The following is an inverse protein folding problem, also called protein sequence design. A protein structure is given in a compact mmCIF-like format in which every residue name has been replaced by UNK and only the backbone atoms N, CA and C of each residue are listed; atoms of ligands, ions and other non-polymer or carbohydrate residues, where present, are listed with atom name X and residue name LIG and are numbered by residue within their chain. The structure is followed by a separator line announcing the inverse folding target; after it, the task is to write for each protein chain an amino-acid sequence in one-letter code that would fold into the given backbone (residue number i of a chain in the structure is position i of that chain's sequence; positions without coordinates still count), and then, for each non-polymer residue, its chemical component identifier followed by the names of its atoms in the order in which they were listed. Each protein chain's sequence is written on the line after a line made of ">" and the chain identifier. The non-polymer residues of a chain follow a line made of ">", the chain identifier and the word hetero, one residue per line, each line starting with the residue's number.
data_IF_761642609691
#
_entry.id   IF_761642609691
#
_cell.length_a   1.000
_cell.length_b   1.000
_cell.length_c   1.000
_cell.angle_alpha   90.00
_cell.angle_beta   90.00
_cell.angle_gamma   90.00
#
_symmetry.space_group_name_H-M   'P 1'
#
loop_
_entity.id
_entity.type
_entity.pdbx_description
1 polymer ?
#
# COMPACT_ATOMS: atom_id res chain seq x y z
N UNK A 1 22.24 -28.63 5.41
CA UNK A 1 22.17 -27.53 4.86
C UNK A 1 20.77 -26.28 5.40
N UNK A 2 21.11 -25.80 6.53
CA UNK A 2 20.15 -24.71 7.17
C UNK A 2 19.92 -23.70 6.39
N UNK A 3 18.79 -23.84 5.52
CA UNK A 3 19.09 -22.22 4.96
C UNK A 3 18.32 -21.04 5.70
N UNK A 4 18.99 -19.92 6.11
CA UNK A 4 18.40 -19.03 6.74
C UNK A 4 17.25 -18.50 6.70
N UNK A 5 16.29 -19.17 8.18
CA UNK A 5 14.81 -18.60 8.10
C UNK A 5 14.55 -17.19 7.91
N UNK A 6 13.78 -16.71 7.15
CA UNK A 6 14.07 -15.47 6.60
C UNK A 6 12.46 -15.17 7.97
N UNK A 7 12.60 -13.80 8.25
CA UNK A 7 11.93 -13.64 9.53
C UNK A 7 11.16 -12.62 8.86
N UNK A 8 9.55 -12.77 8.36
CA UNK A 8 8.69 -11.58 7.91
C UNK A 8 7.97 -11.15 9.29
N UNK A 9 7.54 -10.17 9.63
CA UNK A 9 6.84 -8.91 10.35
C UNK A 9 5.65 -8.19 9.40
N UNK A 10 4.39 -9.56 10.26
CA UNK A 10 2.97 -8.57 9.30
C UNK A 10 2.63 -7.44 10.06
N UNK A 11 2.52 -6.10 9.73
CA UNK A 11 1.86 -5.30 10.32
C UNK A 11 0.43 -5.12 9.60
N UNK A 12 -0.63 -4.97 10.53
CA UNK A 12 -2.07 -5.11 10.72
C UNK A 12 -2.44 -3.13 11.08
N UNK A 13 -2.64 -2.66 10.56
CA UNK A 13 -3.26 -0.71 10.91
C UNK A 13 -4.16 -1.62 11.08
N UNK A 14 -5.23 -0.87 12.27
CA UNK A 14 -6.47 -1.10 12.10
C UNK A 14 -7.58 0.14 12.80
N UNK A 15 -8.33 0.51 11.87
CA UNK A 15 -9.47 1.53 12.98
C UNK A 15 -11.21 1.45 12.89
N UNK A 16 -11.45 0.52 14.17
CA UNK A 16 -12.87 0.42 14.22
C UNK A 16 -13.21 -0.47 12.95
N UNK A 17 -12.80 -1.55 12.41
CA UNK A 17 -12.61 -2.16 11.44
C UNK A 17 -14.03 -3.37 12.04
N UNK A 18 -14.69 -3.59 10.84
CA UNK A 18 -15.98 -4.73 11.11
C UNK A 18 -15.62 -5.85 11.79
N UNK A 19 -16.57 -6.03 12.67
CA UNK A 19 -15.89 -7.43 13.85
C UNK A 19 -15.41 -8.80 12.79
N UNK A 20 -16.48 -8.71 12.15
CA UNK A 20 -16.53 -10.21 11.31
C UNK A 20 -14.96 -10.47 9.71
N UNK A 21 -15.09 -8.94 9.85
CA UNK A 21 -13.96 -8.76 8.66
C UNK A 21 -12.26 -8.74 9.40
N UNK A 22 -12.07 -8.19 10.73
CA UNK A 22 -11.07 -8.47 11.83
C UNK A 22 -11.11 -10.06 12.22
N UNK A 23 -12.11 -10.48 12.28
CA UNK A 23 -11.85 -12.13 13.04
C UNK A 23 -11.56 -12.86 12.01
N UNK A 24 -11.62 -12.72 10.16
CA UNK A 24 -11.60 -13.29 8.97
C UNK A 24 -10.08 -13.30 9.07
N UNK A 25 -9.37 -11.69 9.15
CA UNK A 25 -8.13 -11.33 8.94
C UNK A 25 -6.78 -12.03 10.08
N UNK A 26 -7.86 -12.23 11.54
CA UNK A 26 -7.16 -12.62 12.37
C UNK A 26 -6.83 -14.16 12.24
N UNK A 27 -7.67 -14.69 11.73
CA UNK A 27 -7.66 -16.23 11.46
C UNK A 27 -7.12 -16.55 10.40
N UNK A 28 -6.69 -16.01 9.42
CA UNK A 28 -5.74 -16.06 8.15
C UNK A 28 -4.53 -16.01 8.47
N UNK A 29 -4.12 -14.97 9.36
CA UNK A 29 -2.64 -14.94 9.85
C UNK A 29 -2.51 -16.20 10.86
N UNK A 30 -3.45 -16.31 11.59
CA UNK A 30 -2.87 -17.43 11.96
C UNK A 30 -2.68 -18.87 11.14
N UNK A 31 -2.84 -18.84 10.26
CA UNK A 31 -2.40 -19.70 9.26
C UNK A 31 -0.99 -20.01 8.57
N UNK A 32 -0.53 -18.46 8.40
CA UNK A 32 0.60 -17.86 8.10
C UNK A 32 1.79 -18.41 8.59
N UNK A 33 3.48 -18.44 8.10
CA UNK A 33 4.11 -18.38 9.07
C UNK A 33 4.92 -17.74 9.14
N UNK A 34 4.47 -16.39 9.96
CA UNK A 34 4.58 -15.35 9.87
C UNK A 34 5.64 -15.40 11.18
N UNK A 35 7.00 -14.51 11.38
CA UNK A 35 7.85 -14.49 12.49
C UNK A 35 7.18 -13.42 13.78
N UNK A 36 6.53 -13.12 13.40
CA UNK A 36 6.05 -11.94 14.51
C UNK A 36 4.12 -11.09 13.28
N UNK A 37 3.50 -11.09 14.07
CA UNK A 37 2.03 -10.28 13.63
C UNK A 37 1.73 -8.93 14.40
N UNK A 38 1.91 -8.01 14.42
CA UNK A 38 1.74 -7.25 15.29
C UNK A 38 0.42 -6.32 14.53
N UNK A 39 -0.71 -5.91 15.04
CA UNK A 39 -1.81 -5.51 15.06
C UNK A 39 -1.63 -4.16 15.86
N UNK A 40 -1.68 -3.16 14.78
CA UNK A 40 -1.48 -1.52 14.88
C UNK A 40 -2.67 -0.90 15.22
N UNK A 41 -3.73 -0.50 16.34
CA UNK A 41 -4.92 0.16 16.45
C UNK A 41 -4.26 1.37 16.42
N UNK A 42 -5.42 2.15 15.70
CA UNK A 42 -5.32 4.00 15.17
C UNK A 42 -6.50 4.34 16.50
N UNK A 43 -6.07 3.99 17.37
CA UNK A 43 -7.62 4.58 18.61
C UNK A 43 -8.89 4.21 18.41
N UNK A 44 -9.02 3.07 18.19
CA UNK A 44 -10.42 2.65 17.41
C UNK A 44 -10.82 2.84 19.04
N UNK A 45 -12.50 3.54 18.40
CA UNK A 45 -13.66 3.93 19.71
C UNK A 45 -14.47 2.18 19.87
N UNK A 46 -14.42 1.55 19.02
CA UNK A 46 -15.16 -0.31 19.32
C UNK A 46 -14.89 -1.11 19.82
N UNK A 47 -15.09 -0.82 21.38
CA UNK A 47 -14.22 -1.86 22.42
C UNK A 47 -14.04 -3.39 22.16
N UNK A 48 -14.75 -3.96 21.36
CA UNK A 48 -14.90 -5.42 21.10
C UNK A 48 -13.66 -5.63 19.78
N UNK A 49 -13.45 -4.98 18.84
CA UNK A 49 -12.22 -4.84 17.83
C UNK A 49 -11.01 -4.63 18.37
N UNK A 50 -10.89 -3.95 19.14
CA UNK A 50 -9.69 -3.70 20.47
C UNK A 50 -9.14 -5.28 21.62
N UNK A 51 -10.68 -5.67 22.21
CA UNK A 51 -10.71 -6.93 22.66
C UNK A 51 -9.94 -7.63 21.99
N UNK A 52 -10.95 -7.91 20.82
CA UNK A 52 -10.37 -9.18 19.52
C UNK A 52 -8.96 -8.88 19.38
N UNK A 53 -8.24 -7.75 18.94
CA UNK A 53 -7.05 -7.93 18.80
C UNK A 53 -6.24 -8.03 20.34
N UNK A 54 -6.37 -7.63 21.15
CA UNK A 54 -5.25 -8.28 22.34
C UNK A 54 -5.52 -9.26 22.49
N UNK A 55 -6.68 -9.82 22.27
CA UNK A 55 -7.11 -11.77 22.43
C UNK A 55 -6.13 -12.22 21.17
N UNK A 56 -6.08 -12.29 20.14
CA UNK A 56 -5.45 -12.35 19.58
C UNK A 56 -4.34 -13.84 19.13
N UNK A 57 -3.44 -13.61 20.20
CA UNK A 57 -2.66 -14.02 20.41
C UNK A 57 -1.27 -13.28 19.80
N UNK A 58 -1.32 -11.98 19.15
CA UNK A 58 -0.70 -11.35 18.15
C UNK A 58 0.24 -10.24 19.01
N UNK A 59 1.36 -9.47 18.70
CA UNK A 59 1.34 -8.32 19.38
C UNK A 59 0.66 -7.44 19.18
N UNK A 60 0.10 -6.25 20.24
CA UNK A 60 -1.13 -5.47 20.08
C UNK A 60 -0.45 -4.15 20.51
N UNK A 61 -0.25 -3.10 19.84
CA UNK A 61 0.47 -1.55 20.08
C UNK A 61 -0.92 -0.83 19.47
N UNK A 62 -0.70 0.85 20.20
CA UNK A 62 -1.60 1.51 19.72
C UNK A 62 -0.99 2.79 19.38
N UNK A 63 -1.78 3.66 18.45
CA UNK A 63 -1.32 5.15 18.14
C UNK A 63 -1.61 6.09 19.60
N UNK A 64 -0.99 7.37 19.50
CA UNK A 64 -1.03 8.38 20.60
C UNK A 64 -2.41 8.93 20.42
N UNK A 65 -2.96 9.40 19.30
CA UNK A 65 -4.40 9.65 18.94
C UNK A 65 -4.45 8.72 17.69
N UNK A 66 -5.84 9.34 17.82
CA UNK A 66 -6.60 8.91 15.61
C UNK A 66 -5.69 9.27 14.60
N UNK A 67 -4.95 8.85 13.86
CA UNK A 67 -4.49 9.67 13.23
C UNK A 67 -4.81 10.08 11.44
N UNK A 68 -6.18 9.67 10.95
CA UNK A 68 -6.96 9.55 10.30
C UNK A 68 -6.19 9.44 8.31
N UNK A 69 -5.00 8.83 8.84
CA UNK A 69 -4.07 7.81 7.87
C UNK A 69 -4.17 6.27 8.05
N UNK A 70 -3.55 5.62 7.31
CA UNK A 70 -2.72 4.22 7.39
C UNK A 70 -1.43 5.12 7.65
N UNK A 71 -0.79 5.87 7.88
CA UNK A 71 0.65 5.60 7.16
C UNK A 71 1.04 5.92 9.00
N UNK A 72 0.06 6.63 10.00
CA UNK A 72 1.15 6.89 11.37
C UNK A 72 0.96 5.28 11.66
N UNK A 73 -0.31 4.34 11.97
CA UNK A 73 -0.04 2.94 12.35
C UNK A 73 0.72 2.19 11.99
N UNK A 74 0.95 2.11 10.47
CA UNK A 74 1.92 1.41 9.51
C UNK A 74 3.56 1.36 9.97
N UNK A 75 3.86 3.08 10.27
CA UNK A 75 4.93 3.58 10.20
C UNK A 75 5.53 2.83 11.96
N UNK A 76 4.48 3.10 12.46
CA UNK A 76 5.00 2.78 14.04
C UNK A 76 5.43 1.41 14.20
N UNK A 77 4.56 -0.16 13.34
CA UNK A 77 4.23 -1.16 13.18
C UNK A 77 5.89 -1.06 12.68
N UNK A 78 5.94 -1.01 11.31
CA UNK A 78 7.32 -1.03 10.98
C UNK A 78 8.45 -0.61 12.16
N UNK A 79 8.56 0.17 12.56
CA UNK A 79 9.86 0.97 13.90
C UNK A 79 9.89 -0.18 14.99
N UNK A 80 8.79 -1.05 15.70
CA UNK A 80 8.11 -2.08 16.66
C UNK A 80 9.15 -3.02 15.83
N UNK A 81 8.93 -3.39 14.54
CA UNK A 81 8.92 -4.66 14.05
C UNK A 81 10.68 -5.53 14.43
N UNK A 82 10.31 -6.23 14.26
CA UNK A 82 11.66 -7.44 14.68
C UNK A 82 12.41 -8.27 12.99
N UNK A 83 11.56 -8.70 12.65
CA UNK A 83 11.94 -9.25 11.16
C UNK A 83 12.92 -8.58 10.02
N UNK A 84 13.42 -8.72 9.80
CA UNK A 84 14.12 -8.24 8.88
C UNK A 84 13.23 -7.69 7.70
N UNK A 85 12.13 -8.00 6.88
CA UNK A 85 11.41 -8.50 6.20
C UNK A 85 9.64 -7.83 6.59
N UNK A 86 9.17 -6.90 6.23
CA UNK A 86 7.97 -6.30 6.36
C UNK A 86 6.75 -6.69 5.48
N UNK A 87 5.32 -7.33 5.62
CA UNK A 87 4.06 -7.43 4.69
C UNK A 87 3.28 -6.80 5.85
N UNK A 88 2.42 -5.81 4.84
CA UNK A 88 1.72 -4.77 5.19
C UNK A 88 0.41 -5.92 4.65
N UNK A 89 -1.38 -5.75 5.90
CA UNK A 89 -2.39 -6.61 5.59
C UNK A 89 -3.36 -5.66 6.06
N UNK A 90 -4.35 -5.44 5.26
CA UNK A 90 -5.43 -4.77 5.57
C UNK A 90 -6.28 -5.38 6.26
N UNK A 91 -6.93 -4.69 7.75
CA UNK A 91 -7.19 -5.35 8.67
C UNK A 91 -8.76 -5.64 8.47
N UNK A 92 -9.50 -5.80 7.24
CA UNK A 92 -10.73 -5.99 6.55
C UNK A 92 -10.21 -7.10 5.61
N UNK A 93 -9.19 -7.79 5.18
CA UNK A 93 -8.65 -8.35 4.02
C UNK A 93 -7.77 -9.45 4.69
N UNK A 94 -7.41 -10.62 3.71
CA UNK A 94 -6.72 -11.57 4.47
C UNK A 94 -5.38 -12.54 3.70
N UNK A 95 -4.52 -12.61 4.32
CA UNK A 95 -3.07 -13.31 3.94
C UNK A 95 -3.21 -14.74 3.91
N UNK A 96 -2.89 -15.16 2.52
CA UNK A 96 -3.13 -16.95 2.53
C UNK A 96 -1.63 -17.39 2.54
N UNK A 97 -0.69 -16.90 2.16
CA UNK A 97 0.62 -17.47 2.16
C UNK A 97 1.82 -15.69 2.17
N UNK A 98 2.65 -16.21 3.12
CA UNK A 98 4.41 -15.69 2.84
C UNK A 98 5.04 -15.92 2.03
N UNK A 99 5.77 -15.44 1.25
CA UNK A 99 7.35 -16.30 0.62
C UNK A 99 8.22 -16.85 1.69
N UNK A 100 8.47 -17.93 1.28
CA UNK A 100 9.56 -18.77 2.05
C UNK A 100 11.04 -18.41 1.58
N UNK A 101 11.76 -17.68 0.62
CA UNK A 101 12.91 -17.54 -0.05
C UNK A 101 12.65 -15.81 -0.86
N UNK A 102 13.71 -15.32 -0.44
CA UNK A 102 14.30 -14.01 -1.23
C UNK A 102 15.61 -13.88 -2.20
N UNK A 103 15.04 -14.00 -3.27
CA UNK A 103 16.23 -13.28 -3.96
C UNK A 103 16.29 -11.61 -4.61
N UNK A 104 15.47 -11.08 -3.99
CA UNK A 104 14.92 -9.93 -4.14
C UNK A 104 14.88 -8.62 -2.89
N UNK A 105 15.04 -7.40 -3.18
CA UNK A 105 14.66 -6.64 -1.98
C UNK A 105 12.93 -6.19 -1.79
N UNK A 106 11.73 -6.39 -2.80
CA UNK A 106 10.27 -6.65 -2.57
C UNK A 106 10.23 -7.86 -3.41
N UNK A 107 9.16 -8.49 -2.54
CA UNK A 107 8.17 -9.37 -3.51
C UNK A 107 6.71 -8.73 -3.34
N UNK A 108 5.92 -8.64 -4.29
CA UNK A 108 4.86 -8.03 -4.79
C UNK A 108 3.57 -9.36 -4.43
N UNK A 109 2.46 -8.95 -3.69
CA UNK A 109 1.70 -10.48 -3.69
C UNK A 109 1.10 -9.90 -5.56
N UNK A 110 0.04 -11.18 -5.16
CA UNK A 110 -0.94 -11.87 -5.86
C UNK A 110 -2.29 -11.36 -5.52
N UNK A 111 -3.46 -10.45 -6.09
CA UNK A 111 -4.68 -10.22 -5.36
C UNK A 111 -5.45 -10.77 -6.19
N UNK A 112 -6.66 -11.89 -5.74
CA UNK A 112 -7.63 -12.08 -6.39
C UNK A 112 -7.81 -11.61 -7.28
N UNK A 113 -8.43 -10.13 -7.24
CA UNK A 113 -9.29 -9.48 -8.21
C UNK A 113 -8.30 -8.73 -8.53
N UNK A 114 -6.84 -8.55 -8.50
CA UNK A 114 -6.48 -7.59 -9.29
C UNK A 114 -5.09 -8.56 -10.24
N UNK A 115 -5.14 -9.40 -9.81
CA UNK A 115 -3.55 -10.67 -9.89
C UNK A 115 -2.64 -10.14 -9.65
N UNK A 116 -1.04 -10.15 -10.38
CA UNK A 116 0.33 -9.73 -9.89
C UNK A 116 0.77 -8.74 -10.94
N UNK A 117 1.46 -8.05 -10.01
CA UNK A 117 2.17 -6.25 -10.23
C UNK A 117 2.92 -6.91 -11.34
N UNK A 118 2.98 -8.11 -12.53
CA UNK A 118 3.35 -7.90 -13.76
C UNK A 118 3.68 -7.12 -14.78
N UNK A 119 5.15 -6.51 -15.10
CA UNK A 119 5.56 -5.28 -16.11
C UNK A 119 4.34 -3.65 -15.34
N UNK A 120 4.36 -4.12 -13.68
CA UNK A 120 4.16 -2.22 -13.00
C UNK A 120 5.42 -1.93 -13.68
N UNK A 121 5.30 -0.26 -13.60
CA UNK A 121 6.23 0.54 -14.17
C UNK A 121 5.47 1.89 -13.47
N UNK A 122 6.63 2.96 -13.20
CA UNK A 122 6.80 4.61 -12.55
C UNK A 122 5.37 5.22 -13.38
N UNK A 123 5.51 5.23 -14.69
CA UNK A 123 4.61 6.11 -15.15
C UNK A 123 3.14 5.32 -15.27
N UNK A 124 2.94 3.82 -15.52
CA UNK A 124 1.81 3.32 -15.88
C UNK A 124 0.85 3.56 -13.82
N UNK A 125 1.65 3.69 -12.72
CA UNK A 125 1.24 3.56 -11.75
C UNK A 125 0.87 5.15 -11.77
N UNK A 126 1.41 6.43 -12.45
CA UNK A 126 1.14 7.34 -12.21
C UNK A 126 -0.21 7.92 -12.95
N UNK A 127 -0.42 6.78 -14.40
CA UNK A 127 -1.19 7.13 -15.69
C UNK A 127 -2.80 6.70 -14.96
N UNK A 128 -2.55 5.29 -13.85
CA UNK A 128 -3.65 4.37 -13.64
C UNK A 128 -3.14 4.33 -12.54
N UNK A 129 -3.41 4.78 -10.69
CA UNK A 129 -2.91 4.13 -9.73
C UNK A 129 -3.66 2.55 -9.35
N UNK A 130 -2.85 2.06 -8.69
CA UNK A 130 -3.22 0.52 -8.35
C UNK A 130 -2.82 0.29 -7.14
N UNK A 131 -3.40 -0.43 -6.27
CA UNK A 131 -2.98 -0.63 -4.58
C UNK A 131 -2.34 -2.20 -4.64
N UNK A 132 -1.02 -1.75 -5.25
CA UNK A 132 -0.36 -3.59 -5.26
C UNK A 132 0.93 -3.23 -4.06
N UNK A 133 0.12 -2.82 -3.28
CA UNK A 133 0.73 -2.48 -1.55
C UNK A 133 0.53 -3.71 -0.93
N UNK A 134 -0.50 -4.26 -1.12
CA UNK A 134 -1.52 -5.26 -0.46
C UNK A 134 -0.59 -6.92 -0.56
N UNK A 135 0.03 -7.26 0.53
CA UNK A 135 0.79 -8.36 0.86
C UNK A 135 2.17 -8.22 0.36
N UNK A 136 2.77 -6.97 -0.12
CA UNK A 136 3.96 -6.87 -0.66
C UNK A 136 4.77 -6.66 0.76
N UNK A 137 5.80 -7.52 -0.13
CA UNK A 137 6.78 -8.41 1.36
C UNK A 137 8.09 -7.59 1.07
N UNK A 138 8.75 -6.37 1.83
CA UNK A 138 10.10 -5.85 1.24
C UNK A 138 11.06 -5.67 2.50
N UNK A 139 12.26 -5.54 2.36
CA UNK A 139 13.33 -5.15 3.63
C UNK A 139 12.91 -4.14 4.46
N UNK A 140 13.00 -4.24 5.71
CA UNK A 140 12.84 -3.78 6.49
C UNK A 140 13.37 -1.97 6.16
N UNK A 141 14.45 -2.05 5.80
CA UNK A 141 15.03 -0.71 6.12
C UNK A 141 14.50 -0.10 4.61
N UNK A 142 13.70 -0.68 3.76
CA UNK A 142 13.18 0.06 2.15
C UNK A 142 11.68 0.62 3.42
N UNK A 143 11.00 0.49 3.94
CA UNK A 143 10.07 1.38 4.61
C UNK A 143 10.70 1.60 5.67
N UNK A 144 11.72 1.66 6.13
CA UNK A 144 12.33 2.78 7.01
C UNK A 144 13.06 4.11 6.56
N UNK A 145 13.16 3.96 5.39
CA UNK A 145 13.96 4.80 4.05
C UNK A 145 12.56 5.41 3.87
N UNK A 146 11.66 4.84 3.52
CA UNK A 146 10.57 5.13 2.69
C UNK A 146 9.47 4.89 2.97
N UNK A 147 9.12 5.62 4.44
CA UNK A 147 7.88 6.02 5.62
C UNK A 147 6.66 6.23 5.04
N UNK A 148 5.73 5.64 5.24
CA UNK A 148 4.24 5.89 4.78
C UNK A 148 3.88 7.34 4.92
N UNK A 149 3.04 7.85 4.18
CA UNK A 149 2.75 9.30 4.43
C UNK A 149 1.72 9.34 5.55
N UNK A 150 1.56 10.66 6.23
CA UNK A 150 0.89 10.73 7.02
C UNK A 150 -0.20 11.49 7.18
N UNK A 151 0.19 12.28 5.62
CA UNK A 151 -1.08 13.20 5.06
C UNK A 151 -2.15 12.96 4.50
N UNK A 152 -3.29 13.29 4.71
CA UNK A 152 -4.44 12.52 3.83
C UNK A 152 -4.73 12.91 2.95
N UNK A 153 -3.99 14.20 2.32
CA UNK A 153 -4.16 14.86 1.08
C UNK A 153 -2.81 13.68 -0.09
N UNK A 154 -3.13 12.62 0.50
CA UNK A 154 -1.68 11.75 -0.64
C UNK A 154 -2.49 10.96 -0.49
N UNK A 155 -2.18 9.77 -1.66
CA UNK A 155 -1.88 8.33 -1.65
C UNK A 155 -1.21 7.60 -0.43
N UNK A 156 -0.78 7.60 0.34
CA UNK A 156 0.44 6.86 0.91
C UNK A 156 1.03 5.54 0.77
N UNK A 157 0.18 4.80 0.26
CA UNK A 157 0.44 3.37 -0.25
C UNK A 157 0.76 3.28 -2.18
N UNK A 158 0.60 4.34 -2.26
CA UNK A 158 0.46 4.53 -4.08
C UNK A 158 1.50 5.63 -4.14
N UNK A 159 2.20 6.52 -3.27
CA UNK A 159 3.41 6.92 -2.98
C UNK A 159 4.73 6.21 -2.67
N UNK A 160 4.05 5.27 -1.73
CA UNK A 160 5.28 4.31 -0.99
C UNK A 160 5.52 3.55 -2.59
N UNK A 161 4.63 3.08 -3.48
CA UNK A 161 4.93 2.19 -4.88
C UNK A 161 5.96 3.09 -5.68
N UNK A 162 5.68 4.49 -5.72
CA UNK A 162 6.76 5.72 -6.35
C UNK A 162 7.84 5.90 -6.46
N UNK A 163 7.82 5.99 -4.77
CA UNK A 163 9.33 5.65 -3.99
C UNK A 163 10.41 4.07 -4.38
N UNK A 164 9.59 3.21 -4.70
CA UNK A 164 10.06 1.77 -4.53
C UNK A 164 10.75 1.77 -6.28
N UNK A 165 9.49 2.19 -6.95
CA UNK A 165 9.96 2.17 -8.50
C UNK A 165 10.59 2.88 -8.94
N UNK A 166 11.62 4.03 -8.22
CA UNK A 166 11.67 5.17 -8.74
C UNK A 166 13.95 4.83 -8.29
N UNK A 167 13.84 4.24 -7.40
CA UNK A 167 15.06 4.21 -6.83
C UNK A 167 15.52 2.50 -6.80
N UNK A 168 15.18 1.69 -7.52
CA UNK A 168 15.94 0.65 -8.65
C UNK A 168 16.01 -0.14 -7.69
N UNK A 169 14.53 -0.52 -6.80
CA UNK A 169 15.33 -1.67 -5.86
C UNK A 169 14.56 -3.11 -6.97
N UNK A 170 14.94 -4.55 -6.12
CA UNK A 170 14.59 -5.09 -6.99
C UNK A 170 13.39 -5.93 -7.05
N UNK A 171 12.80 -6.53 -7.24
CA UNK A 171 11.34 -6.80 -7.24
C UNK A 171 11.09 -7.71 -7.78
N UNK A 172 9.91 -9.18 -7.04
CA UNK A 172 9.67 -10.35 -7.79
C UNK A 172 7.89 -10.56 -7.40
N UNK A 173 7.37 -11.40 -7.80
CA UNK A 173 5.99 -11.50 -7.40
C UNK A 173 5.49 -12.99 -6.87
N UNK A 174 4.62 -12.91 -6.11
CA UNK A 174 3.81 -14.08 -6.11
C UNK A 174 3.16 -15.11 -6.77
N UNK A 175 3.79 -15.99 -7.62
CA UNK A 175 3.37 -16.76 -8.40
C UNK A 175 1.43 -17.51 -8.22
N UNK A 176 0.76 -17.05 -7.36
CA UNK A 176 -0.45 -17.90 -7.13
C UNK A 176 -1.33 -16.82 -6.24
N UNK A 177 -2.46 -16.76 -6.23
CA UNK A 177 -3.12 -15.93 -5.22
C UNK A 177 -3.27 -15.80 -3.96
N UNK A 178 -2.24 -14.87 -3.07
CA UNK A 178 -1.85 -14.95 -1.86
C UNK A 178 -2.47 -14.18 -0.95
N UNK A 179 -3.14 -13.29 -1.44
CA UNK A 179 -4.49 -11.90 -0.53
C UNK A 179 -5.48 -11.64 -1.25
N UNK A 180 -6.61 -12.35 -0.45
CA UNK A 180 -7.60 -11.69 -0.53
C UNK A 180 -8.18 -10.34 -0.58
N UNK A 181 -8.55 -9.80 -1.59
CA UNK A 181 -9.53 -8.25 -1.39
C UNK A 181 -11.12 -8.57 -0.53
N UNK A 182 -11.03 -8.00 0.67
CA UNK A 182 -12.84 -8.12 0.69
C UNK A 182 -13.32 -6.75 0.72
N UNK A 183 -14.30 -6.90 -0.14
CA UNK A 183 -14.64 -5.84 -0.30
C UNK A 183 -16.12 -5.94 0.82
N UNK A 184 -15.64 -4.21 1.32
CA UNK A 184 -16.68 -3.82 2.11
C UNK A 184 -17.45 -2.86 1.99
N UNK A 185 -18.93 -3.01 2.13
CA UNK A 185 -19.89 -1.55 1.83
C UNK A 185 -19.22 -0.18 2.65
N UNK A 186 -18.43 0.26 1.84
CA UNK A 186 -17.88 1.65 2.54
C UNK A 186 -16.59 1.99 1.91
N UNK A 187 -15.88 1.13 0.99
CA UNK A 187 -14.53 1.18 0.30
C UNK A 187 -14.20 2.78 0.41
N UNK A 188 -13.10 3.53 0.65
CA UNK A 188 -12.57 5.04 0.18
C UNK A 188 -12.94 4.91 -1.17
N UNK A 189 -12.76 3.95 -1.82
CA UNK A 189 -12.86 4.06 -3.45
C UNK A 189 -14.65 4.66 -3.49
N UNK A 190 -15.10 4.11 -3.15
CA UNK A 190 -16.74 4.14 -3.57
C UNK A 190 -17.34 5.31 -2.68
N UNK A 191 -16.50 6.28 -1.81
CA UNK A 191 -17.22 7.42 -1.06
C UNK A 191 -16.49 8.69 -1.18
N UNK A 192 -15.59 8.91 -2.29
CA UNK A 192 -14.94 9.77 -3.01
C UNK A 192 -15.16 10.45 -4.53
N UNK A 193 -15.34 11.50 -5.04
CA UNK A 193 -15.95 11.73 -6.10
C UNK A 193 -14.29 11.19 -7.18
N UNK A 194 -14.47 10.95 -8.58
CA UNK A 194 -13.99 10.83 -9.57
C UNK A 194 -12.60 11.72 -9.42
N UNK A 195 -13.26 12.99 -9.57
CA UNK A 195 -12.21 14.42 -9.42
C UNK A 195 -11.59 14.49 -7.96
N UNK A 196 -11.87 14.22 -7.17
CA UNK A 196 -11.19 14.05 -5.93
C UNK A 196 -10.28 13.46 -5.79
N UNK A 197 -10.18 11.82 -6.63
CA UNK A 197 -9.42 10.94 -6.48
C UNK A 197 -8.20 11.66 -7.61
N UNK A 198 -8.53 11.91 -8.29
CA UNK A 198 -7.47 12.55 -9.29
C UNK A 198 -6.91 13.59 -8.92
N UNK A 199 -7.53 14.36 -8.17
CA UNK A 199 -6.75 15.68 -7.48
C UNK A 199 -5.61 14.83 -6.87
N UNK A 200 -5.96 14.04 -6.10
CA UNK A 200 -5.45 13.41 -4.75
C UNK A 200 -3.82 12.63 -5.47
N UNK A 201 -3.88 11.94 -6.92
CA UNK A 201 -2.97 11.45 -7.54
C UNK A 201 -1.96 12.75 -8.55
N UNK A 202 -2.26 13.75 -8.53
CA UNK A 202 -1.44 14.95 -8.70
C UNK A 202 -0.92 15.53 -7.43
N UNK A 203 -1.67 15.29 -6.42
CA UNK A 203 -0.95 15.81 -5.21
C UNK A 203 0.68 14.54 -4.41
N UNK A 204 -0.29 13.46 -4.55
CA UNK A 204 1.23 12.44 -4.38
C UNK A 204 1.94 12.32 -5.89
N UNK A 205 1.69 12.35 -7.03
CA UNK A 205 2.77 12.45 -7.88
C UNK A 205 3.87 14.07 -7.51
N UNK A 206 3.31 14.93 -7.21
CA UNK A 206 3.89 16.28 -6.68
C UNK A 206 4.94 16.18 -5.76
N UNK A 207 4.03 15.41 -4.44
CA UNK A 207 4.71 14.90 -3.05
C UNK A 207 6.03 13.68 -3.36
N UNK A 208 6.13 12.88 -4.42
CA UNK A 208 7.05 12.19 -4.73
C UNK A 208 8.09 12.89 -5.33
N UNK A 209 8.12 13.46 -6.11
CA UNK A 209 8.87 14.52 -6.64
C UNK A 209 9.83 15.36 -5.87
N UNK A 210 8.76 16.00 -4.59
CA UNK A 210 9.19 16.70 -4.06
C UNK A 210 10.70 15.59 -2.53
N UNK A 211 9.88 14.35 -2.22
CA UNK A 211 10.61 13.81 -1.44
C UNK A 211 11.73 13.09 -1.88
N UNK A 212 11.78 12.70 -3.62
CA UNK A 212 12.87 11.78 -3.93
C UNK A 212 13.78 12.61 -4.91
N UNK A 213 13.53 14.10 -5.04
CA UNK A 213 14.12 15.20 -5.29
C UNK A 213 14.60 14.67 -6.85
N UNK A 214 13.40 14.25 -7.27
CA UNK A 214 13.09 14.50 -9.18
C UNK A 214 13.85 14.83 -9.61
N UNK A 215 14.65 15.26 -10.90
CA UNK A 215 15.45 16.06 -11.71
C UNK A 215 14.01 17.19 -12.70
N UNK A 216 14.15 17.95 -12.73
CA UNK A 216 13.90 18.81 -13.11
C UNK A 216 12.78 18.38 -14.37
N UNK A 217 13.40 18.10 -15.94
CA UNK A 217 13.00 17.57 -16.69
C UNK A 217 11.90 16.05 -16.28
N UNK A 218 12.41 15.38 -15.58
CA UNK A 218 11.17 14.07 -15.20
C UNK A 218 10.40 14.52 -14.14
N UNK A 219 10.40 15.30 -13.52
CA UNK A 219 9.31 15.84 -12.70
C UNK A 219 8.65 16.82 -13.44
N UNK A 220 8.71 17.39 -14.31
CA UNK A 220 8.23 17.83 -15.71
C UNK A 220 7.09 16.72 -16.58
N UNK A 221 7.54 15.14 -16.60
CA UNK A 221 7.05 14.28 -17.43
C UNK A 221 6.48 13.66 -16.50
N UNK A 222 6.94 13.53 -15.39
CA UNK A 222 5.57 13.01 -14.33
C UNK A 222 4.33 13.65 -13.96
N UNK A 223 4.86 14.81 -13.83
CA UNK A 223 3.31 16.02 -13.89
C UNK A 223 2.52 15.95 -14.88
N UNK A 224 3.42 15.82 -15.46
CA UNK A 224 2.42 15.62 -17.29
C UNK A 224 1.17 14.56 -17.21
N UNK A 225 1.82 13.06 -16.96
CA UNK A 225 1.12 12.46 -16.83
C UNK A 225 0.40 12.54 -15.99
N UNK A 226 0.43 12.95 -14.55
CA UNK A 226 -0.79 13.22 -13.54
C UNK A 226 -2.02 13.37 -14.33
N UNK A 227 -1.40 14.79 -15.18
CA UNK A 227 -2.31 15.82 -15.59
C UNK A 227 -3.31 15.02 -16.96
N UNK A 228 -2.49 13.89 -17.29
CA UNK A 228 -3.29 13.01 -17.99
C UNK A 228 -4.19 12.53 -17.51
N UNK A 229 -3.64 11.69 -16.42
CA UNK A 229 -4.72 10.93 -15.63
C UNK A 229 -5.98 11.86 -14.72
N UNK A 230 -5.47 13.23 -14.72
CA UNK A 230 -6.74 14.45 -14.23
C UNK A 230 -7.81 14.19 -15.38
N UNK A 231 -7.37 14.36 -16.69
CA UNK A 231 -8.36 14.70 -17.75
C UNK A 231 -9.03 13.20 -18.38
N UNK A 232 -8.02 11.79 -18.38
CA UNK A 232 -8.71 10.93 -18.65
C UNK A 232 -9.01 10.18 -18.06
N UNK A 233 -8.53 9.91 -16.96
CA UNK A 233 -8.57 9.07 -15.36
C UNK A 233 -8.03 7.91 -15.88
N UNK A 234 -7.94 6.89 -15.88
CA UNK A 234 -7.59 5.39 -15.92
C UNK A 234 -7.34 5.06 -17.56
N UNK A 235 -7.88 5.59 -18.23
CA UNK A 235 -7.93 5.46 -19.76
C UNK A 235 -6.41 6.51 -20.16
N UNK A 236 -6.01 7.12 -19.48
CA UNK A 236 -4.54 8.17 -19.77
C UNK A 236 -3.83 7.21 -19.94
N UNK A 237 -3.71 5.55 -19.79
CA UNK A 237 -2.42 4.97 -20.37
C UNK A 237 -2.43 4.48 -21.86
N UNK A 238 -3.47 4.42 -22.55
CA UNK A 238 -3.86 5.06 -23.90
C UNK A 238 -2.78 6.12 -24.54
N UNK A 239 -2.73 7.26 -23.64
CA UNK A 239 -2.12 8.41 -24.62
C UNK A 239 -0.67 8.26 -23.90
N UNK A 240 0.25 7.65 -23.46
CA UNK A 240 1.35 7.37 -22.93
C UNK A 240 2.10 8.61 -23.60
N UNK A 241 2.36 8.06 -25.05
CA UNK A 241 3.14 8.91 -25.72
C UNK A 241 2.44 9.94 -26.43
N UNK A 242 1.42 10.26 -26.45
CA UNK A 242 0.51 11.68 -26.55
C UNK A 242 1.09 13.16 -26.22
N UNK A 243 0.59 14.12 -27.39
CA UNK A 243 1.11 15.48 -26.44
C UNK A 243 -0.09 15.48 -25.50
N UNK A 244 -0.18 16.66 -24.50
CA UNK A 244 -1.38 16.95 -23.21
C UNK A 244 -2.28 17.55 -24.46
N UNK A 245 -3.93 17.72 -24.13
CA UNK A 245 -4.49 18.15 -24.94
C UNK A 245 -4.74 19.93 -24.53
N UNK A 246 -4.71 20.58 -25.30
CA UNK A 246 -4.68 21.95 -24.91
C UNK A 246 -6.29 22.51 -24.32
N UNK A 247 -5.91 23.75 -23.49
CA UNK A 247 -7.07 23.89 -22.58
C UNK A 247 -8.50 24.35 -22.94
N UNK A 248 -8.34 24.51 -24.93
CA UNK A 248 -9.52 24.74 -25.08
C UNK A 248 -10.44 23.49 -25.21
N UNK A 249 -9.81 22.40 -25.38
CA UNK A 249 -10.49 20.95 -25.74
C UNK A 249 -11.33 20.32 -24.39
N UNK A 250 -11.31 21.11 -23.59
CA UNK A 250 -12.09 20.45 -22.11
C UNK A 250 -13.72 20.67 -22.44
N UNK A 251 -14.24 19.61 -22.14
CA UNK A 251 -15.48 19.19 -21.96
C UNK A 251 -16.22 20.57 -20.85
N UNK A 252 -17.16 20.92 -21.77
CA UNK A 252 -17.64 21.84 -20.63
C UNK A 252 -18.42 21.17 -19.72
#
# INVERSE_FOLDING_TARGET
>A
MGGLVVKISVIVPFYNTPIENFKNCINSLKKVNAYEVILVDDCSSNKEVVKLAKNSGFKYIKTKKQSGSDGTPVNLGVKTAKGDYICRVDSDDMLLQLPQKFDTDICFGNIDRLGSAHNISLEKLILAPQAYCNALVARKDIFLKHPFATDKNVYSDILFLYQILYNDYTYSYFNKVNYIYCNTEGSILNSKSFLHQRLLNMQTVARFCQLEQVPQNLAVKYMTMAMKNFYYGSNSIKYLNEPMPLFKDLPQ
#
